data_IF_080443998495
#
_entry.id   IF_080443998495
#
_cell.length_a   1.000
_cell.length_b   1.000
_cell.length_c   1.000
_cell.angle_alpha   90.00
_cell.angle_beta   90.00
_cell.angle_gamma   90.00
#
_symmetry.space_group_name_H-M   'P 1'
#
loop_
_entity.id
_entity.type
_entity.pdbx_description
1 polymer ?
#
# COMPACT_ATOMS: atom_id res chain seq x y z
N UNK A 1 32.45 1.53 -27.55
CA UNK A 1 31.87 1.36 -26.19
C UNK A 1 32.28 -0.16 -25.70
N UNK A 2 33.41 0.31 -24.95
CA UNK A 2 33.95 -1.15 -24.28
C UNK A 2 33.38 -1.63 -23.33
N UNK A 3 33.62 -2.69 -22.75
CA UNK A 3 33.11 -4.21 -21.92
C UNK A 3 33.03 -3.15 -20.38
N UNK A 4 34.38 -2.37 -19.95
CA UNK A 4 34.10 -1.55 -18.89
C UNK A 4 33.32 -0.65 -18.92
N UNK A 5 32.94 0.15 -20.09
CA UNK A 5 31.80 1.15 -19.94
C UNK A 5 30.56 0.21 -19.87
N UNK A 6 30.33 -0.53 -20.68
CA UNK A 6 29.07 -1.09 -19.59
C UNK A 6 28.77 -1.48 -19.16
N UNK A 7 29.66 -2.35 -18.22
CA UNK A 7 29.43 -2.56 -16.45
C UNK A 7 29.29 -1.87 -15.71
N UNK A 8 30.17 -0.44 -15.94
CA UNK A 8 30.06 0.87 -15.32
C UNK A 8 28.73 1.20 -15.05
N UNK A 9 28.23 1.53 -16.65
CA UNK A 9 26.84 1.97 -17.04
C UNK A 9 25.83 1.02 -16.13
N UNK A 10 26.07 -0.03 -16.42
CA UNK A 10 24.91 -1.43 -15.73
C UNK A 10 24.93 -1.01 -14.14
N UNK A 11 26.22 -1.10 -13.51
CA UNK A 11 26.38 -0.36 -12.04
C UNK A 11 25.83 1.02 -11.25
N UNK A 12 25.70 1.68 -12.41
CA UNK A 12 25.35 3.09 -12.16
C UNK A 12 23.95 3.04 -12.56
N UNK A 13 22.94 2.33 -13.33
CA UNK A 13 21.85 1.97 -13.36
C UNK A 13 21.27 0.95 -12.19
N UNK A 14 22.08 -0.10 -11.78
CA UNK A 14 21.25 -0.78 -10.85
C UNK A 14 20.79 0.01 -9.52
N UNK A 15 22.14 1.00 -9.24
CA UNK A 15 22.05 1.86 -7.52
C UNK A 15 20.88 2.84 -7.62
N UNK A 16 20.80 3.18 -9.38
CA UNK A 16 19.52 4.21 -9.20
C UNK A 16 18.35 3.37 -8.84
N UNK A 17 18.05 2.37 -9.47
CA UNK A 17 17.17 1.36 -9.27
C UNK A 17 16.80 1.07 -7.89
N UNK A 18 17.72 0.88 -7.21
CA UNK A 18 17.17 0.56 -5.75
C UNK A 18 17.43 1.36 -4.81
N UNK A 19 17.74 3.05 -5.10
CA UNK A 19 17.52 3.99 -4.06
C UNK A 19 16.44 4.66 -4.79
N UNK A 20 15.25 4.46 -5.85
CA UNK A 20 14.22 4.43 -6.47
C UNK A 20 13.40 3.54 -5.76
N UNK A 21 13.66 2.31 -5.36
CA UNK A 21 12.66 0.93 -4.73
C UNK A 21 13.12 1.39 -3.39
N UNK A 22 14.17 1.78 -2.73
CA UNK A 22 14.23 2.46 -1.51
C UNK A 22 13.21 3.40 -1.50
N UNK A 23 13.27 4.71 -1.99
CA UNK A 23 12.34 6.12 -1.73
C UNK A 23 11.10 5.27 -1.51
N UNK A 24 10.60 4.71 -2.42
CA UNK A 24 9.04 4.21 -2.92
C UNK A 24 8.48 3.34 -2.00
N UNK A 25 9.26 2.17 -1.56
CA UNK A 25 8.41 0.58 -0.92
C UNK A 25 8.80 0.75 0.47
N UNK A 26 10.03 1.57 0.72
CA UNK A 26 10.80 1.10 1.88
C UNK A 26 12.29 0.32 1.98
N UNK A 27 11.89 -0.71 1.44
CA UNK A 27 13.17 -1.63 1.03
C UNK A 27 12.82 -2.72 -0.25
N UNK A 28 14.05 -3.16 -0.63
CA UNK A 28 13.81 -4.06 -1.56
C UNK A 28 12.63 -5.34 -1.67
N UNK A 29 12.60 -5.48 -0.36
CA UNK A 29 11.93 -7.15 -0.34
C UNK A 29 10.15 -6.49 -0.62
N UNK A 30 9.98 -5.75 -0.09
CA UNK A 30 8.63 -4.92 0.41
C UNK A 30 8.45 -4.53 -1.30
N UNK A 31 9.20 -3.85 -2.26
CA UNK A 31 9.17 -4.02 -3.39
C UNK A 31 8.98 -5.15 -4.43
N UNK A 32 9.81 -6.31 -3.78
CA UNK A 32 9.33 -7.64 -4.58
C UNK A 32 8.05 -8.38 -4.36
N UNK A 33 7.77 -8.07 -2.86
CA UNK A 33 6.22 -8.54 -2.15
C UNK A 33 5.09 -8.24 -2.89
N UNK A 34 5.23 -6.39 -3.28
CA UNK A 34 4.21 -6.27 -3.76
C UNK A 34 4.06 -6.37 -5.64
N UNK A 35 5.49 -6.62 -6.05
CA UNK A 35 5.31 -7.03 -7.58
C UNK A 35 5.03 -8.64 -7.58
N UNK A 36 5.01 -9.06 -6.48
CA UNK A 36 4.94 -10.70 -6.92
C UNK A 36 3.47 -11.14 -6.64
N UNK A 37 2.66 -9.75 -5.72
CA UNK A 37 1.24 -9.93 -5.64
C UNK A 37 0.57 -9.17 -6.79
N UNK A 38 1.30 -8.61 -7.14
CA UNK A 38 0.70 -7.69 -9.14
C UNK A 38 0.92 -9.16 -9.92
N UNK A 39 1.93 -10.04 -9.74
CA UNK A 39 2.22 -11.26 -10.68
C UNK A 39 1.02 -12.12 -10.63
N UNK A 40 0.82 -12.52 -8.84
CA UNK A 40 -0.40 -13.39 -8.65
C UNK A 40 -1.83 -12.98 -9.41
N UNK A 41 -2.28 -11.62 -9.34
CA UNK A 41 -3.59 -11.27 -9.83
C UNK A 41 -3.03 -11.45 -11.65
N UNK A 42 -2.34 -11.10 -12.47
CA UNK A 42 -1.92 -11.64 -13.38
C UNK A 42 -2.18 -12.66 -13.74
N UNK A 43 -1.99 -13.82 -13.09
CA UNK A 43 -1.58 -15.24 -13.38
C UNK A 43 -2.97 -15.82 -13.20
N UNK A 44 -3.60 -15.26 -12.01
CA UNK A 44 -5.11 -16.00 -12.00
C UNK A 44 -6.00 -15.32 -12.42
N UNK A 45 -6.13 -15.01 -14.52
CA UNK A 45 -6.59 -14.62 -15.05
C UNK A 45 -7.91 -13.10 -14.65
N UNK A 46 -7.50 -12.93 -12.85
CA UNK A 46 -8.38 -11.56 -12.76
C UNK A 46 -7.73 -10.46 -13.73
N UNK A 47 -6.35 -10.43 -14.04
CA UNK A 47 -6.16 -9.16 -15.19
C UNK A 47 -5.89 -9.91 -16.69
N UNK A 48 -6.75 -10.94 -17.02
CA UNK A 48 -5.79 -11.60 -18.31
C UNK A 48 -7.54 -11.14 -19.22
N UNK A 49 -7.34 -10.68 -20.55
CA UNK A 49 -7.56 -10.72 -21.86
C UNK A 49 -9.22 -10.65 -22.34
N UNK A 50 -10.02 -11.48 -21.56
CA UNK A 50 -11.34 -10.95 -21.74
C UNK A 50 -12.19 -10.02 -21.39
N UNK A 51 -12.00 -8.91 -20.62
CA UNK A 51 -13.20 -8.36 -20.51
C UNK A 51 -12.04 -6.89 -20.67
N UNK A 52 -12.98 -6.08 -21.21
CA UNK A 52 -12.71 -4.80 -21.52
C UNK A 52 -12.83 -3.60 -19.89
N UNK A 53 -13.11 -4.52 -19.25
CA UNK A 53 -13.56 -3.64 -18.03
C UNK A 53 -12.52 -4.08 -16.84
N UNK A 54 -12.03 -3.14 -16.00
CA UNK A 54 -11.28 -3.18 -15.09
C UNK A 54 -11.53 -3.96 -14.17
N UNK A 55 -10.36 -5.20 -13.73
CA UNK A 55 -11.11 -6.16 -12.47
C UNK A 55 -11.48 -5.22 -11.58
N UNK A 56 -11.02 -3.95 -10.88
CA UNK A 56 -11.19 -3.02 -9.88
C UNK A 56 -12.56 -2.76 -10.52
N UNK A 57 -13.27 -2.81 -11.19
CA UNK A 57 -15.06 -2.44 -11.38
C UNK A 57 -15.47 -3.23 -11.69
N UNK A 58 -15.36 -5.17 -11.23
CA UNK A 58 -16.10 -6.06 -11.53
C UNK A 58 -15.82 -6.46 -9.61
N UNK A 59 -17.10 -6.52 -9.23
CA UNK A 59 -17.13 -6.96 -7.75
C UNK A 59 -16.40 -8.76 -7.62
N UNK A 60 -16.85 -9.44 -8.43
CA UNK A 60 -16.13 -10.74 -8.64
C UNK A 60 -14.82 -11.26 -8.45
N UNK A 61 -14.37 -10.39 -9.69
CA UNK A 61 -13.09 -10.41 -9.85
C UNK A 61 -12.17 -9.34 -8.63
N UNK A 62 -12.70 -8.25 -8.77
CA UNK A 62 -11.77 -7.38 -6.55
C UNK A 62 -12.38 -8.89 -5.50
N UNK A 63 -13.12 -9.34 -5.54
CA UNK A 63 -13.28 -10.32 -4.41
C UNK A 63 -11.95 -11.60 -4.56
N UNK A 64 -12.05 -11.71 -6.13
CA UNK A 64 -11.45 -12.66 -6.50
C UNK A 64 -9.73 -12.56 -6.11
N UNK A 65 -9.07 -11.10 -6.61
CA UNK A 65 -8.33 -10.56 -6.53
C UNK A 65 -7.76 -10.75 -4.73
N UNK A 66 -8.31 -10.23 -3.95
CA UNK A 66 -8.35 -10.25 -2.59
C UNK A 66 -8.14 -11.34 -2.34
N UNK A 67 -8.71 -12.49 -2.66
CA UNK A 67 -8.60 -13.54 -2.26
C UNK A 67 -7.72 -14.46 -2.17
N UNK A 68 -7.02 -14.24 -3.92
CA UNK A 68 -5.31 -14.31 -4.49
C UNK A 68 -4.53 -13.46 -3.55
N UNK A 69 -4.56 -12.57 -3.15
CA UNK A 69 -3.56 -11.65 -2.08
C UNK A 69 -3.55 -12.25 -0.73
N UNK A 70 -4.56 -12.52 -0.27
CA UNK A 70 -4.55 -13.12 0.88
C UNK A 70 -4.07 -14.72 0.87
N UNK A 71 -4.15 -15.56 0.46
CA UNK A 71 -3.62 -16.65 0.09
C UNK A 71 -2.66 -16.81 -0.04
N UNK A 72 -1.97 -15.64 -0.71
CA UNK A 72 -0.15 -15.60 -1.39
C UNK A 72 0.41 -15.21 0.23
N UNK A 73 -0.49 -14.23 0.86
CA UNK A 73 0.64 -13.66 1.99
C UNK A 73 0.06 -14.59 2.96
N UNK A 74 -0.64 -15.06 3.42
CA UNK A 74 -0.98 -16.70 4.05
C UNK A 74 -0.04 -17.80 4.08
N UNK A 75 0.71 -18.29 2.59
CA UNK A 75 1.73 -19.14 2.39
C UNK A 75 2.97 -19.06 2.92
N UNK A 76 3.60 -17.41 2.74
CA UNK A 76 4.54 -16.79 3.44
C UNK A 76 4.80 -16.40 4.85
N UNK A 77 3.65 -16.42 5.07
CA UNK A 77 3.83 -15.80 6.43
C UNK A 77 4.64 -16.56 7.62
N UNK A 78 5.21 -16.26 8.14
CA UNK A 78 6.25 -16.61 9.03
C UNK A 78 5.55 -17.23 9.86
N UNK A 79 5.87 -18.03 10.69
CA UNK A 79 5.29 -19.39 11.40
C UNK A 79 5.88 -19.14 12.85
N UNK A 80 5.02 -18.93 13.90
CA UNK A 80 5.09 -18.19 15.06
C UNK A 80 3.51 -17.46 15.94
N UNK A 81 3.93 -17.02 16.73
CA UNK A 81 3.24 -15.69 17.49
C UNK A 81 3.01 -14.52 17.03
N UNK A 82 1.92 -14.37 16.53
CA UNK A 82 1.42 -12.87 15.17
C UNK A 82 1.42 -11.70 16.18
N UNK A 83 1.67 -11.75 17.76
CA UNK A 83 1.68 -11.17 18.76
C UNK A 83 3.22 -10.08 18.56
N UNK A 84 3.06 -8.74 18.09
CA UNK A 84 4.37 -8.52 17.81
C UNK A 84 5.60 -8.40 19.41
N UNK A 85 6.85 -8.69 18.87
CA UNK A 85 7.51 -8.74 19.98
C UNK A 85 7.98 -7.13 20.49
N UNK A 86 6.78 -6.41 20.90
CA UNK A 86 7.28 -5.59 22.04
C UNK A 86 7.79 -5.75 23.13
N UNK A 87 8.89 -5.32 23.20
CA UNK A 87 9.44 -5.52 24.63
C UNK A 87 8.20 -4.39 25.72
N UNK A 88 7.56 -4.47 25.79
CA UNK A 88 6.51 -4.06 26.57
C UNK A 88 5.86 -4.33 27.49
N UNK A 89 5.60 -4.10 28.93
CA UNK A 89 4.47 -4.56 29.71
C UNK A 89 2.93 -3.93 29.38
N UNK A 90 2.95 -3.91 28.04
CA UNK A 90 1.24 -3.24 27.54
C UNK A 90 1.16 -4.59 27.55
N UNK A 91 -0.60 -4.76 27.57
CA UNK A 91 -1.49 -6.10 27.74
C UNK A 91 -1.55 -6.29 26.87
N UNK A 92 -2.18 -7.87 25.82
CA UNK A 92 -2.61 -8.00 24.65
C UNK A 92 -3.85 -7.29 24.29
N UNK A 93 -4.60 -6.91 24.94
CA UNK A 93 -5.68 -6.28 24.59
C UNK A 93 -5.29 -4.76 23.81
N UNK A 94 -4.30 -4.28 24.67
CA UNK A 94 -3.61 -2.69 24.35
C UNK A 94 -2.92 -2.93 23.05
N UNK A 95 -1.90 -4.23 22.71
CA UNK A 95 -1.30 -4.20 21.59
C UNK A 95 -2.03 -4.65 20.14
N UNK A 96 -3.63 -5.50 20.80
CA UNK A 96 -4.53 -5.55 19.35
C UNK A 96 -5.22 -4.45 19.05
N UNK A 97 -5.26 -3.44 19.87
CA UNK A 97 -6.02 -2.53 19.66
C UNK A 97 -4.98 -1.38 18.92
N UNK A 98 -4.24 -1.60 19.46
CA UNK A 98 -2.90 -0.81 18.63
C UNK A 98 -2.91 -0.88 16.55
N UNK A 99 -2.88 -2.30 17.07
CA UNK A 99 -2.39 -2.92 15.61
C UNK A 99 -4.19 -2.93 14.71
N UNK A 100 -5.37 -2.71 15.31
CA UNK A 100 -6.33 -2.70 15.04
C UNK A 100 -6.67 -1.09 14.38
N UNK A 101 -6.43 0.10 15.31
CA UNK A 101 -5.75 1.13 14.61
C UNK A 101 -4.89 1.42 13.94
N UNK A 102 -4.10 1.10 13.98
CA UNK A 102 -2.86 1.42 12.82
C UNK A 102 -3.25 0.80 11.35
N UNK A 103 -4.12 -0.62 11.44
CA UNK A 103 -4.45 -0.89 10.41
C UNK A 103 -5.77 0.19 9.82
N UNK A 104 -6.37 0.36 10.48
CA UNK A 104 -7.65 1.14 9.75
C UNK A 104 -7.43 2.26 9.52
N UNK A 105 -6.97 2.88 10.05
CA UNK A 105 -6.71 4.24 10.42
C UNK A 105 -5.62 4.36 8.79
N UNK A 106 -4.63 3.54 8.65
CA UNK A 106 -3.23 3.90 7.38
C UNK A 106 -4.22 3.73 6.28
N UNK A 107 -5.58 2.43 6.51
CA UNK A 107 -5.95 1.90 5.06
C UNK A 107 -7.07 3.48 5.01
N UNK A 108 -7.74 3.95 5.68
CA UNK A 108 -8.50 4.88 5.35
C UNK A 108 -7.98 6.23 5.12
N UNK A 109 -6.47 6.57 5.68
CA UNK A 109 -6.01 7.47 5.79
C UNK A 109 -5.43 8.35 3.90
N UNK A 110 -5.42 7.04 3.28
CA UNK A 110 -4.71 6.78 2.29
C UNK A 110 -5.56 6.70 1.09
N UNK A 111 -6.84 6.41 1.42
CA UNK A 111 -8.01 6.58 0.68
C UNK A 111 -8.42 8.34 0.88
N UNK A 112 -8.39 8.66 1.82
CA UNK A 112 -9.10 9.81 2.00
C UNK A 112 -7.99 11.07 1.33
N UNK A 113 -6.35 10.62 1.40
CA UNK A 113 -5.26 11.65 0.56
C UNK A 113 -5.60 11.87 -0.96
N UNK A 114 -6.15 9.89 -1.18
CA UNK A 114 -6.21 9.98 -3.01
C UNK A 114 -7.15 10.88 -3.06
N UNK A 115 -8.77 10.53 -1.98
CA UNK A 115 -10.01 11.45 -2.76
C UNK A 115 -9.62 13.09 -2.67
N UNK A 116 -9.23 13.31 -1.62
CA UNK A 116 -8.76 14.80 -1.40
C UNK A 116 -7.59 15.46 -2.44
N UNK A 117 -7.03 14.92 -3.18
CA UNK A 117 -5.76 15.49 -3.90
C UNK A 117 -6.53 16.34 -4.85
N UNK A 118 -6.12 17.59 -5.43
CA UNK A 118 -6.40 18.22 -5.97
C UNK A 118 -5.87 17.78 -7.95
N UNK A 119 -6.47 17.54 -8.34
CA UNK A 119 -6.55 17.29 -10.15
C UNK A 119 -6.07 18.28 -10.76
N UNK A 120 -6.08 19.37 -10.63
CA UNK A 120 -6.21 21.05 -11.20
C UNK A 120 -4.81 21.24 -10.95
N UNK A 121 -3.96 20.90 -9.75
CA UNK A 121 -2.87 21.53 -9.84
C UNK A 121 -2.02 21.37 -11.01
N UNK A 122 -0.61 22.20 -11.09
CA UNK A 122 0.59 21.61 -11.83
C UNK A 122 1.09 21.09 -11.60
N UNK A 123 1.85 19.54 -12.28
CA UNK A 123 2.77 19.12 -12.22
C UNK A 123 3.61 18.50 -10.85
N UNK A 124 4.34 20.01 -10.94
CA UNK A 124 5.33 20.08 -9.70
C UNK A 124 4.81 21.21 -8.68
N UNK A 125 3.47 21.20 -8.37
CA UNK A 125 3.32 21.64 -7.50
C UNK A 125 2.59 21.25 -5.91
N UNK A 126 3.33 21.79 -4.97
CA UNK A 126 3.39 20.89 -3.36
C UNK A 126 4.36 19.94 -3.38
N UNK A 127 4.31 19.13 -2.23
CA UNK A 127 5.33 18.04 -1.95
C UNK A 127 5.17 16.60 -2.65
N UNK A 128 6.42 16.08 -2.95
CA UNK A 128 6.60 14.59 -3.53
C UNK A 128 5.19 13.46 -3.37
N UNK A 129 4.45 13.64 -2.21
CA UNK A 129 3.08 13.37 -2.17
C UNK A 129 1.86 13.62 -2.73
N UNK A 130 2.16 15.16 -2.54
CA UNK A 130 0.77 15.40 -3.27
C UNK A 130 0.51 14.97 -4.64
N UNK A 131 2.19 14.77 -4.93
CA UNK A 131 2.34 14.42 -6.95
C UNK A 131 1.84 12.67 -6.85
N UNK A 132 2.31 12.46 -6.22
CA UNK A 132 1.76 11.17 -5.94
C UNK A 132 0.53 10.86 -5.77
N UNK A 133 -0.27 11.15 -4.80
CA UNK A 133 -1.49 11.29 -4.60
C UNK A 133 -2.52 11.89 -6.06
N UNK A 134 -2.26 12.44 -6.53
CA UNK A 134 -2.98 13.10 -7.85
C UNK A 134 -2.54 12.17 -8.73
N UNK A 135 -1.65 11.82 -9.13
CA UNK A 135 -1.13 10.42 -10.39
C UNK A 135 -1.92 9.05 -9.85
N UNK A 136 -2.32 9.05 -8.51
CA UNK A 136 -3.27 7.61 -7.80
C UNK A 136 -4.36 7.95 -8.48
N UNK A 137 -5.01 9.49 -7.89
CA UNK A 137 -6.40 10.26 -8.16
C UNK A 137 -6.47 9.60 -9.69
N UNK A 138 -5.60 10.11 -10.26
CA UNK A 138 -5.92 10.18 -11.93
C UNK A 138 -5.66 8.74 -12.53
N UNK A 139 -5.92 7.49 -11.64
CA UNK A 139 -5.73 6.29 -12.14
C UNK A 139 -7.00 5.69 -11.80
N UNK A 140 -7.05 5.79 -10.59
CA UNK A 140 -8.06 5.00 -9.57
C UNK A 140 -8.98 6.12 -8.28
N UNK A 141 -8.62 6.93 -9.08
CA UNK A 141 -9.93 8.00 -8.36
C UNK A 141 -11.50 7.18 -8.20
N UNK A 142 -11.76 6.91 -9.08
CA UNK A 142 -13.19 6.07 -8.76
C UNK A 142 -13.57 5.02 -8.21
N UNK A 143 -12.36 4.38 -7.77
CA UNK A 143 -12.07 2.82 -7.03
C UNK A 143 -12.05 3.64 -5.37
N UNK A 144 -11.36 4.81 -4.64
CA UNK A 144 -11.18 5.75 -4.33
C UNK A 144 -12.32 6.37 -3.78
N UNK A 145 -13.82 6.73 -4.23
CA UNK A 145 -14.99 7.14 -4.07
C UNK A 145 -15.54 5.97 -3.47
N UNK A 146 -15.51 4.62 -3.61
CA UNK A 146 -16.25 3.48 -3.05
C UNK A 146 -16.05 3.55 -1.37
N UNK A 147 -14.40 3.90 -0.69
CA UNK A 147 -14.04 4.38 0.64
C UNK A 147 -15.41 5.19 1.31
N UNK A 148 -16.28 4.55 2.27
CA UNK A 148 -16.57 5.46 3.44
C UNK A 148 -16.32 5.56 4.20
N UNK A 149 -14.65 5.84 4.37
CA UNK A 149 -13.73 6.54 5.32
C UNK A 149 -14.19 8.25 5.31
N UNK A 150 -14.21 8.92 6.33
CA UNK A 150 -14.15 9.75 6.78
C UNK A 150 -13.40 11.11 7.21
N UNK A 151 -12.46 11.81 7.34
CA UNK A 151 -12.25 12.51 8.30
C UNK A 151 -12.31 12.57 9.79
N UNK A 152 -13.66 12.80 9.83
CA UNK A 152 -14.32 12.37 11.03
C UNK A 152 -13.72 10.67 12.01
N UNK A 153 -14.32 9.65 11.29
CA UNK A 153 -13.49 8.30 11.24
C UNK A 153 -12.45 8.39 12.16
N UNK A 154 -11.53 8.87 11.03
CA UNK A 154 -9.91 8.88 11.06
C UNK A 154 -9.66 9.65 12.55
N UNK A 155 -10.23 11.13 13.02
CA UNK A 155 -10.11 11.69 14.08
C UNK A 155 -10.55 11.19 15.11
N UNK A 156 -11.96 10.64 15.21
CA UNK A 156 -12.51 9.57 15.83
C UNK A 156 -11.18 8.77 16.41
N UNK A 157 -10.91 7.81 15.58
CA UNK A 157 -10.39 6.80 16.37
C UNK A 157 -8.96 7.48 17.23
N UNK A 158 -8.43 8.48 16.45
CA UNK A 158 -7.21 8.90 17.16
C UNK A 158 -7.21 9.35 18.78
N UNK A 159 -8.91 10.01 18.77
CA UNK A 159 -9.00 10.58 20.41
C UNK A 159 -8.84 9.05 21.23
N UNK A 160 -9.91 8.11 20.41
CA UNK A 160 -9.80 6.78 20.93
C UNK A 160 -8.45 6.23 21.74
N UNK A 161 -8.02 6.44 20.53
CA UNK A 161 -6.53 6.02 20.90
C UNK A 161 -5.85 7.12 22.50
N UNK A 162 -5.49 8.02 21.96
CA UNK A 162 -4.86 8.97 23.12
C UNK A 162 -5.72 9.02 24.69
N UNK A 163 -6.93 8.62 24.09
CA UNK A 163 -8.17 8.47 25.81
C UNK A 163 -7.30 7.07 26.37
N UNK A 164 -7.62 5.72 26.04
CA UNK A 164 -6.83 4.49 26.09
C UNK A 164 -5.06 4.65 26.54
N UNK A 165 -4.39 5.15 25.81
CA UNK A 165 -2.93 5.57 26.80
C UNK A 165 -2.92 6.27 27.96
N UNK A 166 -3.84 7.07 28.09
CA UNK A 166 -4.09 8.18 29.39
C UNK A 166 -4.76 6.84 30.92
N UNK A 167 -4.64 5.87 30.68
CA UNK A 167 -5.57 4.87 31.59
C UNK A 167 -4.05 4.19 32.04
#
# INVERSE_FOLDING_TARGET
MTLSEEIQTRLVQSFKLDDKIAEHFGDEQTYLMMRTIALAISWSGVGGIASRLSWLDDPAWFDQAVKTINRLLEVVRPEGDTSPNIKTSASKEDIEAVQQYMRDTVADAIWLDVKSADLSLPRHAGTSNDSLMRWVKSRVGHVAERSPATLDDVNKRAQEMRARKRK
#
